data_IF_146563929596
#
_entry.id   IF_146563929596
#
_cell.length_a   1.000
_cell.length_b   1.000
_cell.length_c   1.000
_cell.angle_alpha   90.00
_cell.angle_beta   90.00
_cell.angle_gamma   90.00
#
_symmetry.space_group_name_H-M   'P 1'
#
loop_
_entity.id
_entity.type
_entity.pdbx_description
1 polymer ?
#
# COMPACT_ATOMS: atom_id res chain seq x y z
N UNK A 1 4.45 20.10 -1.75
CA UNK A 1 4.56 18.42 -1.46
C UNK A 1 5.58 17.61 -1.30
N UNK A 2 5.62 17.32 -0.41
CA UNK A 2 6.16 16.32 0.76
C UNK A 2 5.63 14.75 0.67
N UNK A 3 4.79 14.78 0.28
CA UNK A 3 4.23 13.59 0.25
C UNK A 3 3.45 12.65 1.03
N UNK A 4 2.40 11.41 1.30
CA UNK A 4 1.51 11.11 2.13
C UNK A 4 2.50 10.68 3.02
N UNK A 5 3.24 10.73 3.79
CA UNK A 5 4.05 10.20 4.60
C UNK A 5 4.23 11.71 5.75
N UNK A 6 4.85 12.59 4.69
CA UNK A 6 5.82 14.01 5.31
C UNK A 6 4.65 15.50 5.57
N UNK A 7 3.88 14.93 4.31
CA UNK A 7 2.77 16.22 3.82
C UNK A 7 1.88 16.78 5.42
N UNK A 8 1.39 15.74 5.60
CA UNK A 8 0.67 15.67 6.98
C UNK A 8 1.77 15.99 8.01
N UNK A 9 2.49 15.50 8.67
CA UNK A 9 3.66 15.45 9.38
C UNK A 9 3.96 17.07 9.64
N UNK A 10 4.21 17.83 7.67
CA UNK A 10 4.79 19.22 8.10
C UNK A 10 3.63 19.97 8.63
N UNK A 11 2.00 19.33 8.45
CA UNK A 11 1.03 20.71 8.65
C UNK A 11 0.91 20.23 10.18
N UNK A 12 0.88 19.39 10.50
CA UNK A 12 1.36 18.70 12.44
C UNK A 12 2.16 19.35 13.08
N UNK A 13 3.07 19.61 12.76
CA UNK A 13 4.30 20.60 12.77
C UNK A 13 4.34 21.99 12.82
N UNK A 14 3.60 22.96 11.85
CA UNK A 14 3.03 24.13 11.69
C UNK A 14 1.60 24.34 12.24
N UNK A 15 1.33 23.33 13.42
CA UNK A 15 -0.05 23.71 13.99
C UNK A 15 -1.02 23.54 13.30
N UNK A 16 -1.36 22.76 11.98
CA UNK A 16 -2.19 22.62 11.46
C UNK A 16 -2.57 21.38 12.02
N UNK A 17 -3.42 20.57 12.10
CA UNK A 17 -4.04 19.15 12.32
C UNK A 17 -5.08 19.10 13.47
N UNK A 18 -5.19 17.33 13.82
CA UNK A 18 -5.70 17.48 15.12
C UNK A 18 -5.77 17.88 16.39
N UNK A 19 -6.32 18.42 17.17
CA UNK A 19 -6.06 19.20 18.22
C UNK A 19 -5.13 18.03 19.46
N UNK A 20 -5.98 17.09 19.47
CA UNK A 20 -5.12 15.73 20.56
C UNK A 20 -3.43 15.33 20.18
N UNK A 21 -2.80 15.88 18.47
CA UNK A 21 -1.75 15.73 18.08
C UNK A 21 -0.66 16.61 18.38
N UNK A 22 -1.75 18.05 18.41
CA UNK A 22 -0.71 19.44 18.68
C UNK A 22 -0.51 19.35 19.96
N UNK A 23 -1.75 18.99 21.00
CA UNK A 23 -1.40 19.32 22.07
C UNK A 23 -0.69 18.27 22.87
N UNK A 24 -0.57 16.95 22.81
CA UNK A 24 -0.08 15.55 23.29
C UNK A 24 1.97 16.55 22.88
N UNK A 25 1.99 17.11 21.76
CA UNK A 25 3.57 17.57 21.84
C UNK A 25 3.60 18.93 21.70
N UNK A 26 2.62 19.66 22.62
CA UNK A 26 2.58 21.35 22.62
C UNK A 26 2.98 22.28 21.44
N UNK A 27 2.65 21.81 20.53
CA UNK A 27 2.83 22.69 19.52
C UNK A 27 1.62 24.06 19.29
N UNK A 28 1.60 24.38 19.53
CA UNK A 28 0.69 25.96 19.63
C UNK A 28 -0.53 25.69 17.99
N UNK A 29 -1.50 25.83 18.50
CA UNK A 29 -2.48 25.50 17.32
C UNK A 29 -3.12 26.75 16.74
N UNK A 30 -2.50 26.50 15.21
CA UNK A 30 -2.89 27.38 14.27
C UNK A 30 -4.33 27.54 13.80
N UNK A 31 -5.05 26.29 12.88
CA UNK A 31 -6.17 25.80 12.72
C UNK A 31 -6.00 24.38 12.88
N UNK A 32 -7.10 23.78 13.51
CA UNK A 32 -7.87 22.33 13.79
C UNK A 32 -8.29 21.93 12.66
N UNK A 33 -7.56 20.85 11.83
CA UNK A 33 -7.90 20.25 11.02
C UNK A 33 -7.86 18.82 11.05
N UNK A 34 -8.74 18.02 11.58
CA UNK A 34 -9.03 16.86 12.39
C UNK A 34 -8.73 15.73 11.42
N UNK A 35 -8.83 15.83 9.73
CA UNK A 35 -8.24 15.02 9.15
C UNK A 35 -6.92 15.07 8.58
N UNK A 36 -5.97 15.75 9.15
CA UNK A 36 -4.37 15.78 8.42
C UNK A 36 -3.94 14.44 9.23
N UNK A 37 -3.36 13.61 8.35
CA UNK A 37 -2.49 12.33 9.28
C UNK A 37 -3.73 11.37 9.00
N UNK A 38 -4.94 11.48 8.98
CA UNK A 38 -6.09 10.29 8.77
C UNK A 38 -5.93 9.57 7.28
N UNK A 39 -6.64 8.74 7.42
CA UNK A 39 -7.08 8.34 6.15
C UNK A 39 -5.91 7.97 5.41
N UNK A 40 -4.86 7.28 5.79
CA UNK A 40 -3.81 6.74 4.92
C UNK A 40 -3.95 5.28 4.66
N UNK A 41 -3.97 5.59 2.97
CA UNK A 41 -4.52 4.14 1.92
C UNK A 41 -3.33 3.70 1.81
N UNK A 42 -3.21 2.68 1.88
CA UNK A 42 -1.89 1.71 0.80
C UNK A 42 -2.42 0.02 0.58
N UNK A 43 -1.94 -0.02 -0.89
CA UNK A 43 -2.35 -1.32 -1.08
C UNK A 43 -1.13 -1.95 -0.49
N UNK A 44 -1.72 -3.52 -0.04
CA UNK A 44 -1.39 -4.29 0.73
C UNK A 44 -1.14 -5.28 -0.24
N UNK A 45 0.27 -6.58 -0.07
CA UNK A 45 -0.07 -7.40 -1.06
C UNK A 45 0.52 -8.81 -0.02
N UNK A 46 -0.19 -9.87 -0.27
CA UNK A 46 0.56 -11.15 0.66
C UNK A 46 0.88 -12.05 -0.82
N UNK A 47 1.60 -12.84 -0.64
CA UNK A 47 2.32 -13.65 -2.22
C UNK A 47 2.52 -15.25 -1.16
N UNK A 48 2.41 -16.17 -2.64
CA UNK A 48 2.73 -17.53 -2.43
C UNK A 48 4.39 -17.69 -3.17
N UNK A 49 5.01 -18.66 -2.29
CA UNK A 49 6.16 -18.92 -2.92
C UNK A 49 6.50 -20.57 -3.37
N UNK A 50 7.27 -20.40 -4.28
CA UNK A 50 7.26 -21.64 -5.27
C UNK A 50 8.80 -22.03 -5.93
N UNK A 51 9.54 -22.99 -6.06
CA UNK A 51 10.64 -23.33 -6.69
C UNK A 51 10.36 -23.87 -7.75
N UNK A 52 11.26 -22.86 -9.20
CA UNK A 52 10.94 -23.26 -10.31
C UNK A 52 11.81 -24.64 -10.98
N UNK A 53 11.42 -25.15 -12.01
CA UNK A 53 11.84 -26.62 -12.35
C UNK A 53 12.93 -26.45 -12.90
N UNK A 54 14.08 -27.39 -13.08
CA UNK A 54 16.05 -27.16 -13.21
C UNK A 54 15.85 -27.14 -14.98
N UNK A 55 16.34 -25.76 -15.69
CA UNK A 55 16.67 -25.42 -16.68
C UNK A 55 15.53 -24.39 -16.50
N UNK A 56 15.08 -23.80 -15.37
CA UNK A 56 14.57 -22.37 -15.77
C UNK A 56 15.46 -21.14 -15.53
N UNK A 57 15.74 -20.00 -16.34
CA UNK A 57 16.19 -19.07 -15.65
C UNK A 57 15.79 -17.80 -15.04
N UNK A 58 15.75 -17.01 -14.17
CA UNK A 58 14.60 -16.07 -13.43
C UNK A 58 15.85 -14.80 -13.79
N UNK A 59 15.40 -13.71 -14.29
CA UNK A 59 15.92 -12.49 -13.97
C UNK A 59 15.28 -11.76 -13.21
N UNK A 60 16.15 -10.46 -12.87
CA UNK A 60 15.87 -9.70 -11.87
C UNK A 60 15.81 -8.34 -12.37
N UNK A 61 15.06 -8.01 -13.64
CA UNK A 61 15.30 -7.09 -14.36
C UNK A 61 13.29 -6.85 -14.38
N UNK A 62 12.78 -5.52 -14.86
CA UNK A 62 11.79 -5.16 -15.03
C UNK A 62 10.97 -6.05 -15.76
N UNK A 63 11.70 -7.01 -16.72
CA UNK A 63 10.61 -7.90 -17.69
C UNK A 63 10.42 -9.14 -16.74
N UNK A 64 10.84 -9.26 -15.93
CA UNK A 64 10.05 -10.42 -14.83
C UNK A 64 8.87 -10.72 -14.56
N UNK A 65 8.13 -9.68 -14.65
CA UNK A 65 6.24 -9.89 -14.64
C UNK A 65 6.38 -10.93 -15.80
N UNK A 66 6.15 -11.55 -15.74
CA UNK A 66 5.61 -12.76 -16.39
C UNK A 66 3.90 -12.60 -16.80
N UNK A 67 3.24 -12.24 -15.76
CA UNK A 67 1.81 -12.32 -15.89
C UNK A 67 1.24 -11.11 -15.01
N UNK A 68 0.18 -11.09 -15.10
CA UNK A 68 -0.79 -10.23 -14.36
C UNK A 68 -2.14 -10.11 -14.62
N UNK A 69 -3.14 -10.68 -13.54
CA UNK A 69 -4.42 -10.98 -13.43
C UNK A 69 -5.22 -9.99 -12.80
N UNK A 70 -5.87 -8.97 -12.90
CA UNK A 70 -7.07 -8.64 -12.12
C UNK A 70 -8.09 -9.11 -12.34
N UNK A 71 -9.19 -9.16 -11.12
CA UNK A 71 -10.22 -9.64 -10.88
C UNK A 71 -11.05 -9.48 -10.07
N UNK A 72 -12.24 -9.75 -9.75
CA UNK A 72 -13.02 -8.97 -9.03
C UNK A 72 -12.99 -10.18 -7.63
N UNK A 73 -12.86 -10.14 -6.50
CA UNK A 73 -13.04 -11.22 -5.38
C UNK A 73 -14.40 -11.60 -5.28
N UNK A 74 -14.90 -12.70 -5.10
CA UNK A 74 -15.89 -12.93 -4.98
C UNK A 74 -17.16 -12.09 -3.50
N UNK A 75 -18.16 -11.70 -4.51
CA UNK A 75 -19.21 -10.56 -3.72
C UNK A 75 -18.28 -9.41 -2.82
N UNK A 76 -17.08 -8.64 -4.07
CA UNK A 76 -16.90 -7.51 -3.69
C UNK A 76 -17.89 -6.65 -4.73
N UNK A 77 -18.13 -5.42 -4.05
CA UNK A 77 -18.85 -4.58 -5.11
C UNK A 77 -17.61 -3.59 -5.88
N UNK A 78 -16.42 -3.82 -5.47
CA UNK A 78 -15.48 -3.27 -6.64
C UNK A 78 -15.30 -3.89 -7.39
N UNK A 79 -15.29 -3.39 -8.93
CA UNK A 79 -14.68 -4.53 -9.91
C UNK A 79 -13.15 -4.29 -10.01
N UNK A 80 -12.37 -5.42 -10.63
CA UNK A 80 -10.73 -5.68 -10.51
C UNK A 80 -10.48 -5.36 -8.87
N UNK A 81 -10.72 -5.18 -7.93
CA UNK A 81 -10.36 -4.90 -6.80
C UNK A 81 -9.12 -5.80 -6.20
N UNK A 82 -8.61 -7.26 -7.03
CA UNK A 82 -7.88 -7.79 -6.65
C UNK A 82 -6.26 -8.16 -7.87
N UNK A 83 -5.50 -8.10 -7.95
CA UNK A 83 -4.74 -7.87 -8.85
C UNK A 83 -2.87 -8.99 -8.52
N UNK A 84 -3.30 -10.69 -9.26
CA UNK A 84 -2.21 -11.65 -9.24
C UNK A 84 -1.08 -11.17 -9.83
N UNK A 85 -0.02 -11.78 -9.84
CA UNK A 85 1.00 -10.99 -10.88
C UNK A 85 2.26 -11.85 -10.04
N UNK A 86 2.79 -12.85 -11.30
CA UNK A 86 4.24 -13.92 -10.59
C UNK A 86 5.48 -12.93 -10.92
N UNK A 87 5.97 -13.09 -10.18
CA UNK A 87 7.75 -12.51 -10.40
C UNK A 87 8.52 -13.26 -9.83
N UNK A 88 10.04 -13.45 -10.45
CA UNK A 88 11.23 -13.88 -9.12
C UNK A 88 11.03 -13.03 -8.02
N UNK A 89 11.89 -13.74 -7.30
CA UNK A 89 12.23 -13.24 -5.43
C UNK A 89 13.54 -12.57 -6.30
N UNK A 90 14.36 -13.01 -6.91
CA UNK A 90 15.74 -12.56 -7.40
C UNK A 90 15.30 -11.05 -7.29
N UNK A 91 16.68 -10.11 -6.61
CA UNK A 91 16.77 -8.87 -6.51
C UNK A 91 18.30 -8.41 -6.16
N UNK A 92 18.71 -7.73 -7.11
CA UNK A 92 19.71 -7.46 -7.21
C UNK A 92 20.54 -5.91 -6.69
N UNK A 93 19.40 -5.28 -6.02
CA UNK A 93 18.85 -3.66 -5.66
C UNK A 93 19.93 -3.72 -4.36
N UNK A 94 21.16 -2.82 -4.14
CA UNK A 94 21.33 -2.84 -3.04
C UNK A 94 20.47 -2.24 -1.98
N UNK A 95 21.04 -3.12 -0.48
CA UNK A 95 19.90 -2.87 0.35
C UNK A 95 20.61 -1.54 1.47
N UNK A 96 19.48 -0.21 1.35
CA UNK A 96 20.03 0.66 1.52
C UNK A 96 20.08 0.79 3.22
N UNK A 97 18.95 0.22 3.75
CA UNK A 97 19.02 0.11 5.26
C UNK A 97 19.09 -1.67 5.78
N UNK A 98 20.11 -1.78 6.18
CA UNK A 98 20.60 -3.08 6.13
C UNK A 98 18.84 -3.97 7.25
N UNK A 99 18.37 -5.17 6.88
CA UNK A 99 17.29 -5.65 7.55
C UNK A 99 16.05 -5.50 7.24
N UNK A 100 15.89 -4.04 6.38
CA UNK A 100 14.46 -3.67 6.30
C UNK A 100 13.96 -4.22 4.90
N UNK A 101 15.04 -4.94 4.02
CA UNK A 101 13.88 -5.79 2.87
C UNK A 101 13.45 -6.74 3.22
N UNK A 102 12.50 -6.55 2.22
CA UNK A 102 11.52 -7.88 2.35
C UNK A 102 11.86 -9.06 2.34
N UNK A 103 12.61 -9.94 3.29
CA UNK A 103 12.93 -11.39 3.56
C UNK A 103 11.23 -12.42 2.88
N UNK A 104 11.40 -12.83 1.46
CA UNK A 104 11.02 -13.94 1.60
C UNK A 104 10.52 -15.17 2.02
N UNK A 105 10.03 -15.80 2.09
CA UNK A 105 10.03 -16.93 2.52
C UNK A 105 10.03 -18.34 1.35
N UNK A 106 11.32 -18.27 1.48
CA UNK A 106 11.81 -19.59 0.40
C UNK A 106 12.46 -20.88 1.13
N UNK A 107 12.65 -21.03 2.33
CA UNK A 107 12.73 -22.12 3.14
C UNK A 107 14.15 -22.23 2.38
N UNK A 108 14.98 -23.39 2.38
CA UNK A 108 15.87 -23.63 1.82
C UNK A 108 16.41 -23.64 0.64
N UNK A 109 15.91 -23.16 -0.06
CA UNK A 109 15.59 -23.13 -1.54
C UNK A 109 16.45 -21.74 -2.35
N UNK A 110 17.46 -21.48 -3.08
CA UNK A 110 18.24 -20.62 -3.45
C UNK A 110 17.43 -19.75 -4.25
N UNK A 111 17.31 -18.12 -3.63
CA UNK A 111 16.67 -16.85 -4.19
C UNK A 111 16.51 -17.36 -5.49
N UNK A 112 17.63 -17.78 -6.58
CA UNK A 112 17.80 -17.61 -7.93
C UNK A 112 16.93 -18.88 -8.76
N UNK A 113 16.52 -19.40 -7.72
CA UNK A 113 15.56 -21.14 -7.80
C UNK A 113 14.02 -20.89 -7.48
N UNK A 114 13.30 -19.31 -6.64
CA UNK A 114 12.19 -19.22 -6.59
C UNK A 114 11.58 -18.08 -7.40
N UNK A 115 10.12 -18.13 -7.61
CA UNK A 115 9.59 -17.71 -8.33
C UNK A 115 8.47 -17.40 -6.52
N UNK A 116 7.46 -16.04 -7.24
CA UNK A 116 6.13 -15.92 -6.27
C UNK A 116 5.25 -15.17 -7.50
N UNK A 117 3.91 -15.30 -6.53
CA UNK A 117 2.61 -14.81 -7.06
C UNK A 117 2.13 -14.05 -6.42
N UNK A 118 2.26 -12.52 -6.34
CA UNK A 118 1.85 -11.60 -5.80
C UNK A 118 0.35 -11.64 -5.54
N UNK A 119 -0.19 -11.54 -4.39
CA UNK A 119 -1.73 -11.06 -4.49
C UNK A 119 -1.85 -10.13 -3.76
N UNK A 120 -2.21 -8.93 -4.29
CA UNK A 120 -2.68 -7.58 -4.29
C UNK A 120 -3.87 -7.02 -3.86
N UNK A 121 -4.46 -6.89 -2.69
CA UNK A 121 -5.24 -6.25 -2.41
C UNK A 121 -5.39 -4.62 -2.78
N UNK A 122 -5.89 -4.26 -3.92
CA UNK A 122 -6.48 -2.70 -4.78
C UNK A 122 -7.29 -1.83 -4.37
N UNK A 123 -8.11 -2.33 -3.61
CA UNK A 123 -9.43 -1.64 -3.02
C UNK A 123 -9.39 -1.91 -1.70
N UNK A 124 -8.47 -1.78 -0.80
CA UNK A 124 -8.91 -2.54 0.88
C UNK A 124 -10.06 -1.38 1.21
N UNK A 125 -10.58 -1.94 2.28
CA UNK A 125 -11.79 -1.15 2.93
C UNK A 125 -11.12 -0.39 4.02
N UNK A 126 -9.68 -1.26 4.82
CA UNK A 126 -9.26 -0.35 5.80
C UNK A 126 -8.39 0.79 5.46
N UNK A 127 -7.92 1.48 6.25
CA UNK A 127 -7.30 3.01 6.54
C UNK A 127 -6.62 2.61 7.23
N UNK A 128 -5.58 3.66 7.30
CA UNK A 128 -3.84 3.65 8.48
C UNK A 128 -4.87 5.56 8.82
N UNK A 129 -2.94 5.56 9.77
CA UNK A 129 -3.15 7.03 10.04
C UNK A 129 -1.34 7.38 10.10
N UNK A 130 -0.97 8.85 10.02
CA UNK A 130 -0.16 9.09 10.42
C UNK A 130 -0.15 9.97 11.71
N UNK A 131 1.32 10.15 12.40
CA UNK A 131 0.73 10.85 13.68
C UNK A 131 2.29 11.32 14.17
N UNK A 132 2.48 12.59 15.08
CA UNK A 132 3.58 13.02 15.47
C UNK A 132 3.79 11.79 16.18
N UNK A 133 5.58 11.68 16.13
CA UNK A 133 6.64 11.00 16.94
C UNK A 133 7.12 12.39 18.15
N UNK A 134 7.21 13.45 17.80
CA UNK A 134 8.04 14.52 18.59
C UNK A 134 7.59 15.83 17.82
N UNK A 135 7.62 16.86 18.79
CA UNK A 135 7.64 17.85 17.66
C UNK A 135 8.93 18.73 17.12
N UNK A 136 9.50 18.01 17.16
CA UNK A 136 11.21 17.70 16.45
C UNK A 136 11.29 17.34 15.28
N UNK A 137 11.22 18.40 13.83
CA UNK A 137 10.93 18.28 12.92
C UNK A 137 12.20 17.20 11.99
N UNK A 138 13.23 17.01 12.79
CA UNK A 138 14.37 16.01 12.45
C UNK A 138 13.77 14.62 12.61
N UNK A 139 13.00 14.13 13.31
CA UNK A 139 12.26 12.79 14.02
C UNK A 139 11.27 12.45 12.68
N UNK A 140 11.66 11.03 12.27
CA UNK A 140 10.05 10.27 11.41
C UNK A 140 8.89 10.33 12.22
N UNK A 141 7.86 10.59 11.51
CA UNK A 141 6.52 10.81 12.05
C UNK A 141 6.43 9.09 12.21
N UNK A 142 5.51 8.79 13.48
CA UNK A 142 4.89 7.17 13.30
C UNK A 142 3.68 7.51 12.11
N UNK A 143 3.25 5.63 11.81
CA UNK A 143 2.13 5.51 10.85
C UNK A 143 1.81 4.58 11.11
N UNK A 144 1.03 4.09 11.12
CA UNK A 144 0.04 2.54 11.15
C UNK A 144 -0.73 2.26 9.99
N UNK A 145 -0.29 1.42 8.63
CA UNK A 145 -1.85 1.31 7.94
C UNK A 145 -2.85 0.72 8.03
N UNK A 146 -2.90 -0.68 9.35
CA UNK A 146 -4.03 -1.32 9.65
C UNK A 146 -4.57 -1.92 9.15
N UNK A 147 -3.29 -2.82 8.12
CA UNK A 147 -3.60 -3.71 7.25
C UNK A 147 -4.21 -5.07 8.00
N UNK A 148 -5.37 -5.67 7.50
CA UNK A 148 -6.20 -6.73 7.11
C UNK A 148 -7.33 -6.23 8.75
N UNK A 149 -7.50 -4.84 9.16
CA UNK A 149 -8.06 -4.58 10.10
C UNK A 149 -9.27 -4.48 9.66
N UNK A 150 -10.01 -4.43 8.49
CA UNK A 150 -11.53 -4.27 8.08
C UNK A 150 -11.52 -6.02 7.60
N UNK A 151 -12.60 -6.53 8.13
CA UNK A 151 -12.93 -8.33 7.92
C UNK A 151 -13.07 -8.49 6.31
N UNK A 152 -13.43 -7.81 5.58
CA UNK A 152 -13.52 -8.23 4.33
C UNK A 152 -12.03 -7.91 3.60
N UNK A 153 -10.97 -7.66 4.00
CA UNK A 153 -9.68 -7.33 3.62
C UNK A 153 -9.31 -8.53 3.44
N UNK A 154 -9.03 -8.99 4.79
CA UNK A 154 -8.41 -10.31 4.75
C UNK A 154 -9.20 -11.50 4.36
N UNK A 155 -10.92 -11.37 3.89
CA UNK A 155 -11.47 -12.85 3.77
C UNK A 155 -10.74 -12.49 1.88
N UNK A 156 -10.54 -11.68 1.16
CA UNK A 156 -10.42 -11.31 -0.11
C UNK A 156 -8.99 -11.37 -0.39
N UNK A 157 -7.84 -11.28 0.18
CA UNK A 157 -6.84 -11.89 0.46
C UNK A 157 -6.58 -13.48 0.50
N UNK A 158 -7.27 -14.09 1.32
CA UNK A 158 -7.51 -15.43 1.89
C UNK A 158 -7.75 -16.31 0.52
N UNK A 159 -9.47 -15.83 -0.33
CA UNK A 159 -9.30 -15.92 -1.38
C UNK A 159 -8.43 -15.84 -2.57
N UNK A 160 -7.76 -14.62 -2.92
CA UNK A 160 -7.11 -14.50 -3.89
C UNK A 160 -5.71 -15.36 -3.85
N UNK A 161 -5.28 -15.47 -2.18
CA UNK A 161 -4.21 -16.87 -2.22
C UNK A 161 -4.61 -18.35 -2.54
N UNK A 162 -5.63 -18.80 -2.26
CA UNK A 162 -6.36 -19.93 -2.78
C UNK A 162 -6.42 -19.85 -4.12
N UNK A 163 -6.99 -19.02 -4.96
CA UNK A 163 -6.82 -18.80 -6.29
C UNK A 163 -5.77 -18.62 -7.00
N UNK A 164 -4.72 -17.92 -6.82
CA UNK A 164 -3.45 -17.84 -6.98
C UNK A 164 -2.77 -19.44 -7.12
N UNK A 165 -2.70 -20.12 -6.09
CA UNK A 165 -3.06 -21.60 -5.95
C UNK A 165 -3.31 -22.48 -6.97
N UNK A 166 -4.72 -22.21 -7.54
CA UNK A 166 -5.46 -23.48 -8.06
C UNK A 166 -4.96 -22.70 -9.71
N UNK A 167 -4.24 -21.53 -9.51
CA UNK A 167 -3.11 -21.31 -10.73
C UNK A 167 -2.30 -22.08 -10.88
N UNK A 168 -1.34 -21.96 -9.83
CA UNK A 168 0.02 -22.62 -9.88
C UNK A 168 -0.19 -24.10 -10.02
N UNK A 169 -0.88 -25.01 -9.56
CA UNK A 169 -1.42 -26.07 -9.67
C UNK A 169 -1.74 -26.48 -11.07
N UNK A 170 -2.13 -25.49 -11.67
CA UNK A 170 -2.79 -26.01 -13.18
C UNK A 170 -1.92 -26.30 -14.12
N UNK A 171 -2.31 -27.07 -15.29
CA UNK A 171 -1.73 -27.54 -16.73
C UNK A 171 -0.49 -26.11 -16.91
N UNK A 172 -0.94 -24.93 -17.17
CA UNK A 172 -0.49 -23.88 -16.97
C UNK A 172 1.37 -23.93 -16.86
N UNK A 173 1.32 -24.26 -15.59
CA UNK A 173 2.27 -23.71 -14.69
C UNK A 173 3.16 -25.25 -14.35
N UNK A 174 2.86 -26.51 -15.18
CA UNK A 174 3.15 -27.69 -15.00
C UNK A 174 4.60 -27.69 -15.57
N UNK A 175 5.07 -26.80 -16.63
CA UNK A 175 6.54 -27.14 -17.06
C UNK A 175 7.47 -26.10 -16.39
N UNK A 176 6.78 -25.14 -15.60
CA UNK A 176 7.65 -24.04 -14.36
C UNK A 176 7.36 -24.44 -13.05
N UNK A 177 6.61 -25.02 -12.65
CA UNK A 177 6.86 -25.16 -11.05
C UNK A 177 7.33 -26.68 -10.91
N UNK A 178 8.28 -26.96 -9.65
CA UNK A 178 8.57 -27.46 -9.68
C UNK A 178 7.91 -28.66 -7.98
N UNK A 179 7.85 -27.08 -7.21
CA UNK A 179 6.63 -27.50 -6.05
C UNK A 179 6.68 -26.14 -4.97
N UNK A 180 4.88 -26.19 -4.76
CA UNK A 180 5.27 -24.83 -3.85
C UNK A 180 5.66 -25.19 -2.23
N UNK A 181 6.39 -23.79 -2.30
CA UNK A 181 7.17 -23.78 -1.07
C UNK A 181 6.33 -23.00 0.23
N UNK A 182 5.53 -21.76 -0.21
CA UNK A 182 4.44 -21.48 1.09
C UNK A 182 3.58 -20.90 0.61
N UNK A 183 2.09 -21.03 1.10
CA UNK A 183 2.28 -21.71 1.91
C UNK A 183 2.08 -22.95 2.27
N UNK A 184 1.71 -23.82 3.25
CA UNK A 184 1.68 -25.51 3.38
C UNK A 184 0.47 -25.56 2.95
N UNK A 185 0.22 -27.04 2.79
CA UNK A 185 -1.06 -27.70 3.00
C UNK A 185 -1.93 -27.69 3.70
N UNK A 186 -1.37 -27.59 5.29
CA UNK A 186 -1.79 -27.71 6.60
C UNK A 186 -2.43 -25.99 7.03
N UNK A 187 -1.29 -24.85 6.23
CA UNK A 187 -1.69 -23.81 6.78
C UNK A 187 -2.88 -23.36 6.15
N UNK A 188 -2.96 -24.02 4.72
CA UNK A 188 -4.31 -23.46 3.24
C UNK A 188 -5.84 -24.40 4.05
N UNK A 189 -5.61 -25.51 4.61
CA UNK A 189 -6.43 -26.18 5.08
C UNK A 189 -7.35 -25.26 6.31
N UNK A 190 -6.73 -24.65 6.76
CA UNK A 190 -7.47 -23.93 8.40
C UNK A 190 -7.55 -22.66 8.02
N UNK A 191 -8.55 -21.51 7.86
CA UNK A 191 -8.99 -20.08 7.75
C UNK A 191 -7.87 -19.65 9.10
N UNK A 192 -7.97 -20.00 10.00
CA UNK A 192 -7.10 -19.33 11.62
C UNK A 192 -5.76 -18.99 11.01
N UNK A 193 -5.13 -20.55 10.40
CA UNK A 193 -3.45 -20.84 10.57
C UNK A 193 -3.25 -19.94 9.12
N UNK A 194 -4.32 -19.90 8.24
CA UNK A 194 -4.09 -18.68 7.03
C UNK A 194 -3.99 -17.31 7.07
N UNK A 195 -4.78 -16.99 7.83
CA UNK A 195 -5.27 -15.63 8.38
C UNK A 195 -3.85 -15.20 9.47
N UNK A 196 -3.46 -16.17 9.98
CA UNK A 196 -2.13 -15.91 10.91
C UNK A 196 -1.30 -15.83 10.12
N UNK A 197 -0.98 -16.16 8.91
CA UNK A 197 0.50 -16.69 8.62
C UNK A 197 0.09 -14.92 7.47
N UNK A 198 -1.04 -14.86 6.91
CA UNK A 198 -1.11 -13.73 5.96
C UNK A 198 -0.52 -12.43 6.67
N UNK A 199 -0.81 -12.49 8.15
CA UNK A 199 -0.59 -11.19 8.74
C UNK A 199 0.82 -11.32 9.58
N UNK A 200 1.99 -12.34 8.83
CA UNK A 200 2.73 -12.41 9.23
C UNK A 200 3.77 -12.01 7.70
N UNK A 201 3.26 -12.24 6.86
CA UNK A 201 3.61 -12.05 5.47
C UNK A 201 3.64 -10.70 5.01
N UNK A 202 2.29 -10.13 5.10
CA UNK A 202 1.95 -9.44 4.53
C UNK A 202 2.91 -7.93 4.38
N UNK A 203 2.78 -7.41 3.00
CA UNK A 203 3.74 -6.11 2.65
C UNK A 203 3.33 -5.83 2.58
N UNK A 204 3.74 -4.26 1.98
CA UNK A 204 3.22 -3.12 1.11
C UNK A 204 3.64 -2.92 -0.45
N UNK A 205 3.10 -1.93 -0.96
CA UNK A 205 3.07 -2.51 -2.14
C UNK A 205 3.85 -1.15 -2.71
N UNK A 206 3.53 0.12 -1.39
CA UNK A 206 4.80 1.09 -1.57
C UNK A 206 3.73 2.31 -2.37
N UNK A 207 2.35 2.44 -2.38
CA UNK A 207 1.51 3.32 -3.03
C UNK A 207 0.70 4.57 -1.91
N UNK A 208 1.20 4.50 -1.05
CA UNK A 208 0.66 5.81 -0.18
C UNK A 208 0.08 6.48 -0.19
N UNK A 209 -1.10 7.28 -0.07
CA UNK A 209 -1.68 8.20 -0.30
C UNK A 209 -2.95 8.35 0.73
N UNK A 210 -3.62 9.68 0.85
CA UNK A 210 -4.73 10.12 1.06
C UNK A 210 -4.89 10.76 2.81
N UNK A 211 -3.89 10.76 2.72
CA UNK A 211 -3.42 11.58 4.45
C UNK A 211 -3.32 12.85 4.65
N UNK A 212 -3.99 13.98 3.70
CA UNK A 212 -4.57 15.07 3.36
C UNK A 212 -5.40 15.14 2.38
N UNK A 213 -6.82 14.14 2.89
CA UNK A 213 -7.58 13.93 1.53
C UNK A 213 -8.88 15.39 0.88
N UNK A 214 -8.75 15.30 0.11
CA UNK A 214 -9.69 16.31 -1.01
C UNK A 214 -11.08 15.76 -0.24
N UNK A 215 -11.63 16.73 0.12
CA UNK A 215 -13.13 16.63 -0.19
C UNK A 215 -14.24 17.54 0.45
N UNK A 216 -15.34 17.60 -0.06
CA UNK A 216 -16.37 18.74 0.30
C UNK A 216 -16.55 19.62 1.87
N UNK A 217 -17.01 20.75 1.79
CA UNK A 217 -16.96 21.38 3.25
C UNK A 217 -17.65 20.53 4.01
N UNK A 218 -18.69 19.69 3.57
CA UNK A 218 -19.44 18.88 4.05
C UNK A 218 -18.60 17.95 4.61
N UNK A 219 -17.52 17.34 4.75
CA UNK A 219 -16.55 15.98 4.72
C UNK A 219 -15.75 16.86 6.17
N UNK A 220 -16.21 16.84 7.05
CA UNK A 220 -15.30 17.58 8.31
C UNK A 220 -13.92 16.96 8.43
N UNK A 221 -13.34 15.56 7.57
CA UNK A 221 -12.52 14.90 7.75
C UNK A 221 -11.96 15.32 6.63
N UNK A 222 -12.18 16.14 5.77
CA UNK A 222 -11.26 16.53 4.06
C UNK A 222 -10.41 17.32 5.09
N UNK A 223 -9.23 17.47 4.16
CA UNK A 223 -8.04 18.75 4.92
C UNK A 223 -7.91 19.71 3.53
N UNK A 224 -8.21 19.41 2.18
CA UNK A 224 -7.92 20.04 1.26
C UNK A 224 -9.58 20.02 0.53
N UNK A 225 -10.01 21.21 -0.01
CA UNK A 225 -10.54 21.25 -1.23
C UNK A 225 -10.84 20.86 -2.28
N UNK A 226 -11.93 21.18 -3.04
CA UNK A 226 -11.83 20.64 -4.58
C UNK A 226 -10.62 21.41 -5.67
N UNK A 227 -9.58 22.40 -5.14
CA UNK A 227 -8.70 22.93 -5.75
C UNK A 227 -7.15 22.68 -4.71
N UNK A 228 -7.36 21.63 -4.03
CA UNK A 228 -5.96 21.88 -3.21
C UNK A 228 -5.86 22.72 -2.35
N UNK A 229 -6.63 23.32 -1.53
CA UNK A 229 -6.19 24.55 -0.68
C UNK A 229 -6.10 23.47 0.58
N UNK A 230 -5.58 24.05 1.75
CA UNK A 230 -6.10 23.47 2.87
C UNK A 230 -7.12 24.17 3.55
N UNK A 231 -7.80 23.42 4.01
CA UNK A 231 -9.16 24.30 4.30
C UNK A 231 -9.24 25.10 5.99
N UNK A 232 -9.75 25.91 5.88
CA UNK A 232 -9.30 27.13 7.07
C UNK A 232 -8.29 27.39 6.80
N UNK A 233 -7.12 27.47 5.97
CA UNK A 233 -5.62 28.33 5.93
C UNK A 233 -5.59 28.77 4.61
N UNK A 234 -5.21 30.36 4.43
CA UNK A 234 -5.49 30.67 3.51
C UNK A 234 -3.46 31.00 3.14
N UNK A 235 -3.65 30.94 1.10
CA UNK A 235 -2.09 30.97 0.83
C UNK A 235 -1.46 29.49 0.96
N UNK A 236 -2.45 28.15 1.08
CA UNK A 236 -1.38 27.20 1.35
C UNK A 236 -2.21 26.03 0.92
N UNK A 237 -1.24 25.36 0.33
CA UNK A 237 -1.81 24.09 -0.89
C UNK A 237 -1.24 22.72 -0.66
N UNK A 238 -1.76 21.85 -0.68
CA UNK A 238 -0.94 20.15 -0.81
C UNK A 238 -1.12 19.90 -1.86
N UNK A 239 -0.17 19.33 -2.56
CA UNK A 239 -0.15 18.84 -4.30
C UNK A 239 0.56 17.62 -4.38
N UNK A 240 -0.01 16.51 -3.64
CA UNK A 240 0.84 15.24 -3.94
C UNK A 240 -0.09 13.82 -3.82
N UNK A 241 0.31 12.90 -3.26
CA UNK A 241 -0.39 11.56 -2.99
C UNK A 241 -1.20 11.50 -1.85
N UNK A 242 -0.53 12.55 -0.46
CA UNK A 242 -2.07 12.68 0.32
C UNK A 242 -3.42 13.23 -0.28
N UNK A 243 -3.13 13.88 -1.05
CA UNK A 243 -4.63 14.03 -1.27
C UNK A 243 -5.52 13.75 -1.77
N UNK A 244 -5.08 12.28 -2.30
CA UNK A 244 -6.44 11.23 -2.88
C UNK A 244 -7.38 10.63 -1.78
N UNK A 245 -8.91 10.70 -2.18
CA UNK A 245 -9.66 10.22 -0.94
C UNK A 245 -9.32 8.92 -1.02
N UNK A 246 -9.68 8.06 -2.16
CA UNK A 246 -8.77 6.85 -1.98
C UNK A 246 -7.79 6.28 -2.40
N UNK A 247 -6.56 5.53 -2.28
CA UNK A 247 -5.91 4.90 -3.60
C UNK A 247 -6.41 4.64 -4.63
N UNK A 248 -5.83 5.17 -5.79
CA UNK A 248 -6.21 4.74 -7.24
C UNK A 248 -5.97 3.23 -7.05
N UNK A 249 -7.15 2.22 -8.04
CA UNK A 249 -7.05 1.12 -8.32
C UNK A 249 -5.41 0.51 -8.75
N UNK A 250 -5.06 -0.21 -8.68
CA UNK A 250 -3.60 -1.32 -8.38
C UNK A 250 -2.89 -0.68 -9.99
N UNK A 251 -1.92 0.36 -9.93
CA UNK A 251 -1.10 0.71 -10.80
C UNK A 251 -0.25 1.33 -10.92
N UNK A 252 0.33 1.79 -9.19
CA UNK A 252 1.15 2.64 -9.14
C UNK A 252 0.30 3.92 -8.84
N UNK A 253 1.15 5.09 -8.02
CA UNK A 253 0.25 6.25 -7.50
C UNK A 253 1.02 7.43 -8.27
N UNK A 254 2.01 7.02 -9.42
CA UNK A 254 3.04 8.25 -9.96
C UNK A 254 2.10 8.54 -11.14
N UNK A 255 1.10 8.32 -11.91
CA UNK A 255 0.80 8.81 -13.23
C UNK A 255 -0.42 9.67 -12.28
N UNK A 256 -1.14 9.36 -11.30
CA UNK A 256 -2.12 10.17 -10.87
C UNK A 256 -1.89 11.39 -10.22
N UNK A 257 0.08 11.31 -9.21
CA UNK A 257 0.11 12.57 -9.15
C UNK A 257 0.43 12.85 -9.82
N UNK A 258 1.00 12.95 -10.64
CA UNK A 258 1.80 13.54 -12.21
C UNK A 258 0.34 14.38 -12.48
N UNK A 259 -1.25 13.46 -12.56
CA UNK A 259 -1.99 14.65 -13.23
C UNK A 259 -2.40 15.37 -12.06
N UNK A 260 -2.51 14.99 -11.13
CA UNK A 260 -3.03 15.99 -9.73
C UNK A 260 -1.93 17.28 -10.05
N UNK A 261 -0.60 17.06 -10.08
CA UNK A 261 0.02 18.48 -10.22
C UNK A 261 0.12 19.19 -11.63
N UNK A 262 0.19 18.81 -12.56
CA UNK A 262 -0.25 19.12 -13.87
C UNK A 262 -1.60 20.12 -13.87
N UNK A 263 -2.71 19.10 -13.41
CA UNK A 263 -3.95 19.80 -12.87
C UNK A 263 -3.93 21.16 -12.08
N UNK A 264 -3.44 21.45 -10.95
CA UNK A 264 -3.23 21.89 -9.83
C UNK A 264 -2.52 23.20 -9.71
N UNK A 265 -1.79 23.13 -10.97
CA UNK A 265 -0.27 24.46 -11.37
C UNK A 265 -1.29 25.25 -11.91
N UNK A 266 -2.23 25.10 -12.75
CA UNK A 266 -2.95 26.12 -13.96
C UNK A 266 -4.22 26.78 -13.03
N UNK A 267 -4.43 26.25 -11.27
CA UNK A 267 -5.19 26.83 -10.68
C UNK A 267 -4.63 27.80 -9.61
N UNK A 268 -3.44 27.79 -9.56
CA UNK A 268 -2.20 27.90 -8.40
C UNK A 268 -2.35 29.63 -9.48
N UNK A 269 -1.48 29.18 -10.97
CA UNK A 269 -1.42 30.23 -11.37
C UNK A 269 -2.47 31.33 -12.46
N UNK A 270 -3.71 30.86 -11.92
CA UNK A 270 -4.83 31.78 -12.62
C UNK A 270 -5.48 32.59 -11.42
N UNK A 271 -4.74 32.18 -9.98
CA UNK A 271 -5.60 33.23 -8.78
C UNK A 271 -6.86 32.57 -8.69
#
# INVERSE_FOLDING_TARGET
>A
SAGAIKSPHLLMLSGIGPEDQLQQFGIPTVNEVPGVGQNLWNHLSAQITFKVKEGITLAADADAVHFALHYTSQGSSAINDMLLRTSPVVDQRQERVPGVRTKYLIGEVPPDRVARISCTLGLPDGSGYVRLASADPQVQPSFNYRYLQHPNDIRRVREGLRFAIKILDSDAYKDVVEHRIHPTDDILADDDALDLWIRQIVGTARHVSGTCKMGPDSDSMAVVDQYCRVKGVQGLWVVDASVMPRVPRSGGAHATVVMIGERVVDWIASG
#
